data_IF_023099945199
#
_entry.id   IF_023099945199
#
_cell.length_a   1.000
_cell.length_b   1.000
_cell.length_c   1.000
_cell.angle_alpha   90.00
_cell.angle_beta   90.00
_cell.angle_gamma   90.00
#
_symmetry.space_group_name_H-M   'P 1'
#
loop_
_entity.id
_entity.type
_entity.pdbx_description
1 polymer ?
#
# COMPACT_ATOMS: atom_id res chain seq x y z
N UNK A 1 -12.26 -12.49 -7.49
CA UNK A 1 -12.95 -11.86 -7.53
C UNK A 1 -13.00 -10.97 -6.35
N UNK A 2 -12.48 -9.51 -6.11
CA UNK A 2 -12.99 -9.04 -5.00
C UNK A 2 -11.89 -9.22 -3.79
N UNK A 3 -10.80 -8.34 -3.06
CA UNK A 3 -10.89 -6.54 -2.54
C UNK A 3 -9.59 -6.10 -2.64
N UNK A 4 -9.65 -4.86 -2.94
CA UNK A 4 -8.62 -3.62 -2.42
C UNK A 4 -7.44 -4.01 -1.58
N UNK A 5 -6.26 -3.14 -2.83
CA UNK A 5 -4.87 -2.22 -2.90
C UNK A 5 -5.05 -1.87 -1.25
N UNK A 6 -4.84 -1.92 0.15
CA UNK A 6 -4.48 -1.63 1.05
C UNK A 6 -2.33 -1.15 0.76
N UNK A 7 -2.29 0.22 0.92
CA UNK A 7 -0.70 0.76 0.90
C UNK A 7 -0.65 1.41 2.24
N UNK A 8 -0.08 0.37 3.80
CA UNK A 8 0.24 0.81 4.65
C UNK A 8 1.73 0.50 5.19
N UNK A 9 2.11 1.69 5.90
CA UNK A 9 3.40 1.03 6.66
C UNK A 9 3.59 2.29 7.69
N UNK A 10 3.69 2.13 9.02
CA UNK A 10 3.72 1.64 9.62
C UNK A 10 2.62 0.68 10.06
N UNK A 11 3.09 -0.79 10.25
CA UNK A 11 1.50 -1.71 10.73
C UNK A 11 0.29 -2.31 9.97
N UNK A 12 0.30 -2.45 8.65
CA UNK A 12 -1.33 -2.74 7.74
C UNK A 12 -2.25 -2.84 8.66
N UNK A 13 -3.18 -2.62 7.55
CA UNK A 13 -4.42 -2.61 8.04
C UNK A 13 -5.68 -3.77 8.08
N UNK A 14 -6.61 -4.42 8.63
CA UNK A 14 -8.10 -5.27 7.99
C UNK A 14 -8.95 -4.82 9.06
N UNK A 15 -10.16 -4.49 7.55
CA UNK A 15 -11.38 -3.82 8.40
C UNK A 15 -11.96 -4.95 9.18
N UNK A 16 -12.42 -4.15 10.13
CA UNK A 16 -14.21 -3.98 11.36
C UNK A 16 -15.09 -4.07 10.84
N UNK A 17 -15.76 -4.56 10.17
CA UNK A 17 -17.12 -4.55 9.84
C UNK A 17 -17.95 -4.52 11.23
N UNK A 18 -18.23 -4.03 11.96
CA UNK A 18 -18.84 -3.41 13.24
C UNK A 18 -20.14 -2.80 12.94
N UNK A 19 -21.28 -4.19 13.03
CA UNK A 19 -22.52 -3.66 12.57
C UNK A 19 -23.19 -2.68 13.32
N UNK A 20 -23.57 -1.55 13.46
CA UNK A 20 -25.12 -0.58 13.94
C UNK A 20 -26.55 -1.66 14.02
N UNK A 21 -26.66 -1.91 15.53
CA UNK A 21 -27.47 -2.83 15.39
C UNK A 21 -28.69 -1.81 15.57
N UNK A 22 -29.39 -0.82 14.77
CA UNK A 22 -30.87 -0.22 14.81
C UNK A 22 -31.56 -1.16 14.26
N UNK A 23 -32.38 -1.67 15.53
CA UNK A 23 -33.47 -2.58 15.23
C UNK A 23 -34.62 -1.92 14.44
N UNK A 24 -35.37 -3.30 13.84
CA UNK A 24 -36.92 -2.97 13.68
C UNK A 24 -36.99 -3.98 13.17
N UNK A 25 -38.30 -4.90 13.48
CA UNK A 25 -38.87 -5.97 13.74
C UNK A 25 -39.86 -5.74 12.84
N UNK A 26 -40.43 -6.25 11.12
CA UNK A 26 -41.76 -6.90 10.52
C UNK A 26 -41.66 -7.39 9.31
N UNK A 27 -41.69 -8.60 9.39
CA UNK A 27 -43.32 -9.27 9.58
C UNK A 27 -43.60 -9.56 7.64
N UNK A 28 -43.57 -10.16 7.80
CA UNK A 28 -44.16 -11.42 6.25
C UNK A 28 -44.22 -10.58 5.02
N UNK A 29 -44.07 -11.99 3.98
CA UNK A 29 -44.60 -11.53 2.74
C UNK A 29 -43.48 -11.87 1.40
N UNK A 30 -43.95 -13.11 1.31
CA UNK A 30 -43.51 -14.07 -0.09
C UNK A 30 -44.42 -13.01 -1.07
N UNK A 31 -43.51 -13.28 -2.35
CA UNK A 31 -43.88 -13.38 -3.61
C UNK A 31 -43.37 -13.64 -5.23
N UNK A 32 -43.49 -14.45 -5.87
CA UNK A 32 -43.03 -15.07 -7.27
C UNK A 32 -42.56 -14.17 -8.36
N UNK A 33 -41.27 -14.73 -8.74
CA UNK A 33 -40.86 -14.05 -10.41
C UNK A 33 -41.82 -14.23 -11.27
N UNK A 34 -41.59 -13.62 -12.30
CA UNK A 34 -42.60 -13.57 -13.68
C UNK A 34 -41.18 -13.03 -15.01
N UNK A 35 -40.95 -14.47 -15.22
CA UNK A 35 -40.55 -14.31 -17.02
C UNK A 35 -41.89 -14.04 -17.57
N UNK A 36 -41.13 -13.05 -18.88
CA UNK A 36 -41.92 -12.08 -20.27
C UNK A 36 -41.06 -12.04 -21.09
N UNK A 37 -41.80 -12.86 -22.25
CA UNK A 37 -40.74 -13.44 -23.48
C UNK A 37 -41.32 -12.32 -24.67
N UNK A 38 -39.71 -12.14 -25.32
CA UNK A 38 -39.70 -11.93 -26.55
C UNK A 38 -41.15 -11.59 -27.84
N UNK A 39 -40.76 -10.35 -27.89
CA UNK A 39 -41.64 -10.18 -30.04
C UNK A 39 -40.55 -9.93 -30.70
N UNK A 40 -40.06 -10.78 -31.63
CA UNK A 40 -39.57 -10.53 -32.96
C UNK A 40 -41.14 -9.75 -33.89
N UNK A 41 -40.28 -8.87 -34.65
CA UNK A 41 -41.17 -8.23 -35.84
C UNK A 41 -40.33 -8.15 -37.09
N UNK A 42 -41.17 -8.53 -38.26
CA UNK A 42 -39.79 -8.87 -38.99
C UNK A 42 -40.56 -7.64 -40.35
N UNK A 43 -39.78 -6.57 -41.33
CA UNK A 43 -39.68 -6.54 -42.14
C UNK A 43 -38.88 -4.85 -43.05
N UNK A 44 -38.21 -4.82 -43.36
CA UNK A 44 -38.14 -4.95 -44.73
C UNK A 44 -37.90 -3.88 -45.25
N UNK A 45 -36.31 -2.90 -45.08
CA UNK A 45 -36.31 -1.72 -46.21
C UNK A 45 -34.79 -1.57 -46.45
N UNK A 46 -34.34 -1.83 -47.43
CA UNK A 46 -32.38 -1.47 -47.89
C UNK A 46 -32.87 0.17 -48.07
N UNK A 47 -31.75 0.79 -47.52
CA UNK A 47 -30.91 1.66 -48.28
C UNK A 47 -29.97 2.06 -47.35
N UNK A 48 -28.75 2.05 -48.47
CA UNK A 48 -27.19 3.08 -47.54
C UNK A 48 -26.54 2.47 -47.25
N UNK A 49 -25.22 1.83 -47.21
CA UNK A 49 -24.13 1.63 -47.01
C UNK A 49 -23.24 2.70 -46.70
N UNK A 50 -23.57 3.16 -45.42
CA UNK A 50 -22.36 4.47 -44.81
C UNK A 50 -22.23 3.28 -43.45
N UNK A 51 -20.86 2.80 -43.33
CA UNK A 51 -19.89 2.18 -42.68
C UNK A 51 -19.77 3.05 -41.50
N UNK A 52 -20.93 3.29 -40.38
CA UNK A 52 -20.42 3.64 -38.90
C UNK A 52 -20.29 2.46 -38.35
N UNK A 53 -18.43 2.58 -38.30
CA UNK A 53 -17.57 1.64 -37.33
C UNK A 53 -17.70 2.49 -36.09
N UNK A 54 -18.55 2.64 -35.57
CA UNK A 54 -18.75 2.50 -34.14
C UNK A 54 -17.59 2.48 -33.38
N UNK A 55 -16.84 3.18 -32.85
CA UNK A 55 -15.36 3.42 -31.77
C UNK A 55 -16.17 3.07 -30.44
N UNK A 56 -16.71 1.64 -29.96
CA UNK A 56 -17.11 2.18 -28.68
C UNK A 56 -15.50 2.62 -27.96
N UNK A 57 -15.56 3.72 -27.96
CA UNK A 57 -14.86 4.15 -26.70
C UNK A 57 -15.36 3.87 -25.40
N UNK A 58 -14.89 2.76 -24.94
CA UNK A 58 -14.12 2.32 -23.52
C UNK A 58 -14.18 3.68 -23.18
N UNK A 59 -14.79 4.40 -22.61
CA UNK A 59 -14.06 5.52 -21.69
C UNK A 59 -14.10 4.62 -20.34
N UNK A 60 -13.07 3.99 -20.10
CA UNK A 60 -12.20 3.97 -18.95
C UNK A 60 -11.84 4.88 -18.14
N UNK A 61 -12.69 5.94 -17.59
CA UNK A 61 -12.64 6.67 -16.86
C UNK A 61 -11.20 6.54 -15.51
N UNK A 62 -10.43 6.53 -15.65
CA UNK A 62 -9.63 6.79 -14.84
C UNK A 62 -9.92 8.00 -14.10
N UNK A 63 -11.05 7.83 -12.80
CA UNK A 63 -10.56 9.08 -11.90
C UNK A 63 -9.12 9.64 -11.86
N UNK A 64 -8.53 10.61 -12.40
CA UNK A 64 -7.24 11.66 -11.99
C UNK A 64 -7.03 11.69 -10.15
N UNK A 65 -6.25 10.76 -9.94
CA UNK A 65 -5.11 10.93 -8.48
C UNK A 65 -4.56 12.05 -8.55
N UNK A 66 -5.24 13.33 -7.49
CA UNK A 66 -4.45 14.34 -7.27
C UNK A 66 -3.83 14.33 -5.86
N UNK A 67 -2.21 14.76 -6.10
CA UNK A 67 -1.37 15.08 -5.09
C UNK A 67 -0.75 16.03 -4.90
N UNK A 68 -0.69 16.06 -3.38
CA UNK A 68 -0.14 17.94 -3.37
C UNK A 68 0.52 17.57 -1.81
N UNK A 69 1.58 17.99 -1.84
CA UNK A 69 2.45 18.54 -0.16
C UNK A 69 1.45 19.70 0.42
N UNK A 70 1.49 18.94 1.55
CA UNK A 70 0.22 19.72 2.92
C UNK A 70 1.04 20.96 3.83
N UNK A 71 0.38 22.09 3.42
CA UNK A 71 0.98 23.54 3.42
C UNK A 71 0.14 23.88 4.89
N UNK A 72 -0.82 23.84 4.83
CA UNK A 72 -1.44 24.21 6.50
C UNK A 72 -1.83 23.44 7.19
N UNK A 73 -2.55 23.97 8.04
CA UNK A 73 -2.86 23.44 9.35
C UNK A 73 -4.09 22.58 8.90
N UNK A 74 -5.10 22.60 7.91
CA UNK A 74 -6.38 21.96 7.81
C UNK A 74 -5.75 20.62 7.05
N UNK A 75 -4.85 21.15 6.14
CA UNK A 75 -4.39 19.61 5.74
C UNK A 75 -3.27 18.73 6.27
N UNK A 76 -2.86 19.42 7.56
CA UNK A 76 -2.52 18.58 8.71
C UNK A 76 -3.41 17.60 9.61
N UNK A 77 -4.58 18.48 9.81
CA UNK A 77 -5.64 18.07 10.68
C UNK A 77 -6.47 16.66 9.53
N UNK A 78 -6.12 16.99 8.10
CA UNK A 78 -7.00 15.78 7.04
C UNK A 78 -6.32 14.91 6.90
N UNK A 79 -4.64 14.98 6.85
CA UNK A 79 -3.93 13.80 7.09
C UNK A 79 -3.80 13.27 8.22
N UNK A 80 -3.92 13.54 8.98
CA UNK A 80 -4.55 12.70 10.87
C UNK A 80 -5.69 11.97 10.94
N UNK A 81 -6.69 12.98 10.04
CA UNK A 81 -7.85 12.26 10.36
C UNK A 81 -7.79 11.36 9.26
N UNK A 82 -7.28 11.38 8.13
CA UNK A 82 -7.44 10.02 7.09
C UNK A 82 -6.28 8.91 7.85
N UNK A 83 -5.09 9.43 8.39
CA UNK A 83 -4.50 8.07 8.84
C UNK A 83 -5.33 7.42 10.18
N UNK A 84 -6.30 7.81 10.83
CA UNK A 84 -6.76 7.39 12.34
C UNK A 84 -8.10 7.13 11.54
N UNK A 85 -8.44 7.28 10.36
CA UNK A 85 -9.48 5.95 9.75
C UNK A 85 -9.19 4.53 8.95
N UNK A 86 -7.61 4.93 8.30
CA UNK A 86 -6.96 3.97 8.24
C UNK A 86 -6.44 2.86 8.91
N UNK A 87 -5.94 3.21 9.90
CA UNK A 87 -5.68 2.35 11.68
C UNK A 87 -7.01 2.46 12.21
N UNK A 88 -8.04 2.53 12.06
CA UNK A 88 -9.16 2.16 13.23
C UNK A 88 -8.80 2.77 14.45
N UNK A 89 -7.91 4.25 14.38
CA UNK A 89 -7.69 4.30 15.93
C UNK A 89 -7.83 5.72 16.03
N UNK A 90 -7.46 6.39 17.09
CA UNK A 90 -7.13 7.74 17.32
C UNK A 90 -5.54 8.06 17.27
N UNK A 91 -5.35 9.68 16.59
CA UNK A 91 -3.87 10.03 16.86
C UNK A 91 -2.90 8.81 16.37
N UNK A 92 -2.94 8.07 15.17
CA UNK A 92 -1.91 7.37 14.75
C UNK A 92 -0.99 8.11 14.36
N UNK A 93 -1.02 9.54 13.38
CA UNK A 93 -0.22 10.73 13.43
C UNK A 93 -0.71 11.60 14.28
N UNK A 94 -0.60 12.39 15.21
CA UNK A 94 -1.31 13.50 15.76
C UNK A 94 -1.26 14.98 14.65
N UNK A 95 -2.16 15.42 14.82
CA UNK A 95 -1.67 16.78 13.54
C UNK A 95 -0.55 17.21 14.06
N UNK A 96 0.01 17.76 15.70
CA UNK A 96 0.84 18.22 16.21
C UNK A 96 2.31 18.09 15.48
N UNK A 97 2.08 16.81 15.64
CA UNK A 97 3.50 15.73 14.96
C UNK A 97 3.69 16.25 13.27
N UNK A 98 2.60 16.44 12.69
CA UNK A 98 2.71 16.38 10.89
C UNK A 98 3.36 18.12 10.78
N UNK A 99 2.60 19.16 11.72
CA UNK A 99 2.85 20.36 11.79
C UNK A 99 4.68 20.60 12.41
N UNK A 100 4.85 20.16 13.16
CA UNK A 100 6.15 19.68 13.76
C UNK A 100 7.45 19.46 12.32
N UNK A 101 6.74 18.37 11.95
CA UNK A 101 7.98 17.83 10.87
C UNK A 101 7.69 18.55 9.68
N UNK A 102 6.78 19.38 9.22
CA UNK A 102 6.96 20.37 8.31
C UNK A 102 7.74 21.44 8.61
N UNK A 103 7.78 22.22 9.61
CA UNK A 103 8.41 23.40 10.30
C UNK A 103 9.99 22.76 10.10
N UNK A 104 10.30 21.76 10.54
CA UNK A 104 11.65 21.39 10.79
C UNK A 104 12.15 20.65 9.13
N UNK A 105 11.38 20.73 8.11
CA UNK A 105 11.70 20.44 6.63
C UNK A 105 11.35 19.29 6.63
N UNK A 106 10.60 18.50 6.90
CA UNK A 106 10.24 17.26 6.59
C UNK A 106 8.83 17.47 5.20
N UNK A 107 8.09 16.16 5.03
CA UNK A 107 7.44 16.24 4.18
C UNK A 107 5.79 15.43 4.66
N UNK A 108 5.07 15.79 4.02
CA UNK A 108 3.44 15.27 4.19
C UNK A 108 2.57 15.79 2.63
N UNK A 109 2.05 14.61 2.06
CA UNK A 109 1.24 15.00 1.31
C UNK A 109 -0.18 14.23 1.34
N UNK A 110 -1.44 14.92 0.69
CA UNK A 110 -2.77 14.12 0.71
C UNK A 110 -2.49 13.88 -0.97
N UNK A 111 -3.68 12.95 -1.20
CA UNK A 111 -3.63 12.33 -2.25
C UNK A 111 -5.71 12.48 -2.32
N UNK A 112 -5.94 13.16 -3.39
CA UNK A 112 -7.29 13.28 -3.72
C UNK A 112 -7.91 13.05 -5.06
N UNK A 113 -9.15 11.98 -4.75
CA UNK A 113 -10.01 11.51 -6.29
C UNK A 113 -11.45 12.22 -5.29
N UNK A 114 -12.13 13.39 -7.22
CA UNK A 114 -12.91 14.07 -6.97
C UNK A 114 -13.18 14.39 -6.00
N UNK A 115 -12.15 15.43 -5.30
CA UNK A 115 -12.14 16.10 -3.79
C UNK A 115 -12.24 15.62 -2.49
N UNK A 116 -12.33 14.63 -2.64
CA UNK A 116 -12.34 13.71 -1.27
C UNK A 116 -10.67 13.19 -1.21
N UNK A 117 -10.17 13.64 0.23
CA UNK A 117 -9.11 12.95 0.67
C UNK A 117 -9.34 11.48 0.66
N UNK A 118 -8.54 10.92 0.04
CA UNK A 118 -8.40 8.97 0.14
C UNK A 118 -7.18 8.55 0.31
N UNK A 119 -5.76 9.69 0.45
CA UNK A 119 -4.51 8.51 0.94
C UNK A 119 -3.96 10.06 1.43
N UNK A 120 -2.65 9.62 2.09
CA UNK A 120 -1.91 10.36 2.80
C UNK A 120 -0.25 9.91 2.82
N UNK A 121 0.56 10.64 2.95
CA UNK A 121 2.18 10.50 3.75
C UNK A 121 2.45 11.13 4.25
N UNK A 122 3.46 10.57 4.98
CA UNK A 122 4.26 11.61 6.10
C UNK A 122 5.57 11.14 6.08
N UNK A 123 6.20 11.96 6.25
CA UNK A 123 7.79 11.51 6.62
C UNK A 123 8.52 12.61 6.74
N UNK A 124 10.04 12.18 7.93
CA UNK A 124 10.69 13.09 8.61
C UNK A 124 12.10 13.29 7.55
N UNK A 125 13.19 14.19 7.96
CA UNK A 125 14.41 14.67 7.31
C UNK A 125 15.00 13.13 8.35
N UNK A 126 16.26 12.60 7.86
CA UNK A 126 16.78 11.19 8.27
C UNK A 126 18.42 11.48 7.89
N UNK A 127 19.03 11.02 8.52
CA UNK A 127 20.49 10.99 8.16
C UNK A 127 20.84 9.53 7.79
N UNK A 128 21.53 9.05 7.01
CA UNK A 128 22.01 7.66 7.14
C UNK A 128 23.32 7.42 6.38
N UNK A 129 24.32 6.61 7.01
CA UNK A 129 25.55 6.64 7.02
C UNK A 129 26.31 8.11 6.06
N UNK A 130 25.81 9.29 6.88
CA UNK A 130 26.46 10.67 6.45
C UNK A 130 25.47 11.52 5.43
N UNK A 131 24.81 10.36 4.63
CA UNK A 131 23.79 11.21 3.94
C UNK A 131 22.65 11.14 3.96
N UNK A 132 21.99 12.28 3.68
CA UNK A 132 20.55 13.26 3.84
C UNK A 132 19.47 12.35 3.24
N UNK A 133 18.35 11.79 3.39
CA UNK A 133 17.44 11.78 3.16
C UNK A 133 15.57 12.29 3.71
N UNK A 134 15.04 11.43 3.49
CA UNK A 134 13.32 11.41 3.74
C UNK A 134 13.39 9.87 4.26
N UNK A 135 12.97 9.86 5.91
CA UNK A 135 12.43 8.35 6.48
C UNK A 135 10.61 8.64 6.21
N UNK A 136 10.23 7.78 5.09
CA UNK A 136 8.66 7.79 5.12
C UNK A 136 8.37 6.89 6.24
N UNK A 137 7.62 7.67 7.26
CA UNK A 137 7.29 6.84 8.12
C UNK A 137 5.81 6.25 8.11
N UNK A 138 5.09 7.01 7.50
CA UNK A 138 3.60 6.44 7.10
C UNK A 138 3.19 6.98 5.54
N UNK A 139 2.54 6.05 5.21
CA UNK A 139 1.28 6.16 4.41
C UNK A 139 0.33 5.24 4.13
N UNK A 140 -0.52 5.71 3.90
CA UNK A 140 -1.76 5.28 4.08
C UNK A 140 -3.04 5.81 2.71
N UNK A 141 -4.10 4.52 2.74
CA UNK A 141 -4.62 4.70 1.72
C UNK A 141 -5.87 3.81 2.16
N UNK A 142 -7.04 5.04 1.48
CA UNK A 142 -8.80 4.10 2.21
C UNK A 142 -9.06 3.35 1.55
N UNK A 143 -9.24 2.08 2.03
CA UNK A 143 -9.65 0.67 1.48
C UNK A 143 -10.87 0.74 0.22
N UNK A 144 -11.45 1.71 0.29
CA UNK A 144 -12.39 2.15 -0.73
C UNK A 144 -11.87 2.71 -2.19
N UNK A 145 -10.27 3.22 -2.15
CA UNK A 145 -9.92 3.27 -3.17
C UNK A 145 -8.25 3.14 -3.46
N UNK A 146 -8.20 1.31 -2.53
CA UNK A 146 -7.51 0.70 -2.90
C UNK A 146 -7.44 0.12 -4.47
N UNK A 147 -5.86 -0.20 -4.98
CA UNK A 147 -5.84 -0.62 -6.24
C UNK A 147 -5.84 0.39 -7.34
N UNK A 148 -6.51 1.84 -7.12
CA UNK A 148 -7.12 2.91 -7.79
C UNK A 148 -5.60 3.96 -8.45
N UNK A 149 -4.03 3.32 -7.82
CA UNK A 149 -3.09 3.96 -8.35
C UNK A 149 -2.44 4.80 -6.90
N UNK A 150 -3.58 4.85 -6.21
CA UNK A 150 -3.21 5.95 -4.94
C UNK A 150 -1.81 6.06 -4.60
N UNK A 151 -1.36 4.98 -3.80
CA UNK A 151 -0.48 5.26 -3.32
C UNK A 151 1.12 4.82 -4.06
N UNK A 152 1.06 4.43 -5.59
CA UNK A 152 1.83 4.98 -6.61
C UNK A 152 2.11 6.34 -6.32
N UNK A 153 1.09 6.66 -6.68
CA UNK A 153 0.90 8.23 -6.97
C UNK A 153 1.60 9.23 -5.85
N UNK A 154 1.18 8.49 -4.65
CA UNK A 154 1.77 9.21 -3.12
C UNK A 154 3.46 9.33 -3.22
N UNK A 155 3.77 7.86 -3.27
CA UNK A 155 5.30 7.38 -2.86
C UNK A 155 5.60 8.16 -4.57
N UNK A 156 5.56 8.44 -5.58
CA UNK A 156 6.05 9.11 -6.50
C UNK A 156 5.84 10.47 -6.09
N UNK A 157 4.87 11.39 -5.79
CA UNK A 157 5.32 12.92 -5.59
C UNK A 157 6.18 12.73 -4.56
N UNK A 158 6.26 12.26 -3.29
CA UNK A 158 7.64 11.89 -1.97
C UNK A 158 8.45 11.94 -2.85
N UNK A 159 9.06 10.88 -3.96
CA UNK A 159 10.00 11.28 -4.06
C UNK A 159 10.58 12.01 -5.24
N UNK A 160 9.42 12.45 -5.86
CA UNK A 160 9.91 13.90 -6.67
C UNK A 160 9.99 15.25 -5.69
N UNK A 161 9.36 15.15 -4.53
CA UNK A 161 9.74 16.21 -3.46
C UNK A 161 11.11 15.71 -3.12
N UNK A 162 11.68 14.43 -2.79
CA UNK A 162 13.04 14.51 -1.99
C UNK A 162 13.81 15.04 -3.13
N UNK A 163 13.82 14.70 -4.37
CA UNK A 163 14.58 14.73 -5.57
C UNK A 163 15.08 16.72 -5.56
N UNK A 164 13.83 17.36 -5.25
CA UNK A 164 14.08 18.51 -5.58
C UNK A 164 14.38 19.23 -4.10
N UNK A 165 14.74 18.44 -2.80
CA UNK A 165 15.21 19.19 -1.92
C UNK A 165 16.27 18.69 -1.63
N UNK A 166 17.04 17.99 -3.01
CA UNK A 166 18.86 17.55 -2.88
C UNK A 166 18.91 16.36 -2.68
N UNK A 167 17.72 15.57 -1.57
CA UNK A 167 17.82 14.25 -0.75
C UNK A 167 18.43 13.18 -1.84
N UNK A 168 18.87 12.54 -0.91
CA UNK A 168 20.28 11.04 -2.01
C UNK A 168 19.25 10.34 -1.87
N UNK A 169 18.35 9.64 -1.35
CA UNK A 169 16.79 8.83 -0.78
C UNK A 169 15.83 8.72 0.07
N UNK A 170 15.07 7.55 -0.35
CA UNK A 170 14.03 7.85 0.39
C UNK A 170 14.26 6.81 1.39
N UNK A 171 13.93 6.09 2.77
CA UNK A 171 13.51 4.97 3.15
C UNK A 171 12.33 4.58 3.89
N UNK A 172 12.32 3.53 4.36
CA UNK A 172 11.11 3.21 5.05
C UNK A 172 11.07 1.40 5.67
N UNK A 173 10.10 1.30 6.43
CA UNK A 173 10.34 -0.53 6.83
C UNK A 173 9.15 -1.17 6.64
N UNK A 174 8.80 -2.39 6.30
CA UNK A 174 7.97 -2.59 5.96
C UNK A 174 7.87 -4.33 6.73
N UNK A 175 6.75 -5.01 6.48
CA UNK A 175 6.30 -6.38 6.88
C UNK A 175 6.70 -6.84 5.56
N UNK A 176 7.81 -7.99 6.42
CA UNK A 176 8.56 -9.29 5.17
C UNK A 176 7.45 -10.54 4.69
N UNK A 177 6.62 -10.05 5.57
CA UNK A 177 5.61 -11.56 5.72
C UNK A 177 4.41 -11.12 4.64
N UNK A 178 4.23 -9.69 4.37
CA UNK A 178 3.05 -9.14 3.69
C UNK A 178 3.54 -9.08 2.16
N UNK A 179 2.90 -9.71 1.54
CA UNK A 179 3.57 -10.47 0.08
C UNK A 179 3.19 -9.06 -1.03
N UNK A 180 1.68 -8.69 -0.63
CA UNK A 180 1.27 -7.18 -1.72
C UNK A 180 3.06 -6.15 -1.42
N UNK A 181 3.18 -6.04 -0.07
CA UNK A 181 3.73 -4.88 0.00
C UNK A 181 5.48 -5.26 -0.69
N UNK A 182 5.54 -6.84 -0.16
CA UNK A 182 7.38 -7.15 -1.14
C UNK A 182 7.18 -6.57 -2.68
N UNK A 183 5.93 -6.84 -3.04
CA UNK A 183 5.72 -6.77 -4.50
C UNK A 183 5.94 -5.41 -4.98
N UNK A 184 4.89 -4.47 -3.94
CA UNK A 184 4.83 -3.03 -4.07
C UNK A 184 6.25 -2.30 -4.00
N UNK A 185 6.93 -2.58 -3.08
CA UNK A 185 8.17 -2.03 -3.08
C UNK A 185 9.45 -2.30 -3.68
N UNK A 186 9.34 -3.26 -3.68
CA UNK A 186 10.65 -3.90 -4.75
C UNK A 186 10.69 -4.50 -6.32
N UNK A 187 9.36 -4.33 -6.44
CA UNK A 187 8.81 -4.07 -8.18
C UNK A 187 8.41 -3.17 -8.17
N UNK A 188 6.96 -2.44 -8.05
CA UNK A 188 6.46 -1.58 -8.16
C UNK A 188 7.12 -0.45 -8.39
N UNK A 189 8.23 -0.24 -6.66
CA UNK A 189 8.86 1.33 -6.69
C UNK A 189 10.72 0.95 -7.13
N UNK A 190 10.76 -0.31 -7.17
CA UNK A 190 12.17 -0.56 -7.09
C UNK A 190 13.29 -0.40 -6.00
N UNK A 191 12.35 0.04 -4.91
CA UNK A 191 13.44 0.05 -3.39
C UNK A 191 14.20 -1.48 -3.26
N UNK A 192 15.09 -1.00 -2.65
CA UNK A 192 16.33 -2.11 -2.30
C UNK A 192 16.21 -2.28 -0.71
N UNK A 193 16.12 -3.58 -0.71
CA UNK A 193 16.32 -3.88 1.25
C UNK A 193 17.94 -4.01 1.29
N UNK A 194 17.96 -3.13 2.41
CA UNK A 194 19.25 -2.36 2.94
C UNK A 194 19.69 -3.40 4.73
N UNK A 195 17.96 -3.37 5.64
CA UNK A 195 18.71 -3.97 6.69
C UNK A 195 17.15 -4.95 7.21
N UNK A 196 17.59 -5.73 8.25
CA UNK A 196 16.46 -6.31 8.96
C UNK A 196 16.56 -6.15 10.35
N UNK A 197 15.10 -5.95 11.10
CA UNK A 197 14.54 -5.71 12.66
C UNK A 197 13.70 -6.28 12.72
N UNK A 198 14.36 -7.28 13.89
CA UNK A 198 13.16 -8.07 14.72
C UNK A 198 12.81 -7.68 15.86
N UNK A 199 11.30 -7.58 14.97
CA UNK A 199 10.42 -7.28 16.61
C UNK A 199 10.70 -5.47 16.69
N UNK A 200 11.14 -4.79 15.79
CA UNK A 200 11.30 -3.10 15.67
C UNK A 200 10.32 -2.70 16.44
N UNK A 201 9.63 -2.55 16.44
CA UNK A 201 8.38 -1.69 16.88
C UNK A 201 7.84 -2.34 18.57
N UNK A 202 8.48 -3.40 18.52
CA UNK A 202 7.66 -4.22 19.84
C UNK A 202 6.31 -5.01 19.33
N UNK A 203 5.84 -4.90 20.75
CA UNK A 203 4.13 -5.73 20.17
C UNK A 203 3.43 -4.47 19.77
N UNK A 204 2.72 -4.84 18.91
CA UNK A 204 1.62 -3.62 18.42
C UNK A 204 0.50 -3.73 18.98
N UNK A 205 0.16 -3.33 19.77
CA UNK A 205 -1.76 -3.30 20.06
C UNK A 205 -2.55 -2.35 19.57
N UNK A 206 -2.07 -1.80 18.02
CA UNK A 206 -2.84 -1.05 17.83
C UNK A 206 -4.14 -2.10 16.96
N UNK A 207 -5.70 -1.96 16.42
CA UNK A 207 -6.36 -2.61 15.67
C UNK A 207 -5.89 -3.63 14.54
N UNK A 208 -4.86 -3.71 14.17
CA UNK A 208 -4.29 -4.38 13.28
C UNK A 208 -3.14 -5.55 12.97
N UNK A 209 -2.51 -5.36 14.36
CA UNK A 209 -1.10 -6.09 14.44
C UNK A 209 -1.18 -6.95 16.10
N UNK A 210 -2.61 -6.63 16.65
CA UNK A 210 -2.67 -7.26 17.73
C UNK A 210 -2.26 -8.32 18.53
N UNK A 211 -1.29 -7.89 19.38
CA UNK A 211 -0.36 -9.11 19.74
C UNK A 211 1.29 -9.39 19.27
N UNK A 212 1.26 -9.16 18.11
CA UNK A 212 2.18 -10.03 17.29
C UNK A 212 3.78 -8.70 17.07
N UNK A 213 4.84 -9.58 17.11
CA UNK A 213 6.27 -8.92 16.75
C UNK A 213 6.15 -9.05 14.97
N UNK A 214 6.74 -7.46 15.37
CA UNK A 214 7.04 -6.56 14.46
C UNK A 214 8.33 -6.79 13.83
N UNK A 215 8.70 -8.03 12.87
CA UNK A 215 9.63 -7.94 12.45
C UNK A 215 9.81 -7.40 11.29
N UNK A 216 10.68 -6.60 10.67
CA UNK A 216 11.15 -5.27 9.64
C UNK A 216 12.04 -5.58 8.87
N UNK A 217 11.51 -5.61 7.64
CA UNK A 217 13.14 -5.22 6.30
C UNK A 217 12.64 -3.54 6.18
N UNK A 218 13.65 -2.77 6.54
CA UNK A 218 14.24 -1.81 5.81
C UNK A 218 14.49 -1.76 4.44
N UNK A 219 13.93 -0.66 3.54
CA UNK A 219 14.46 -0.20 2.60
C UNK A 219 15.10 1.00 1.96
N UNK A 220 15.52 1.15 1.25
CA UNK A 220 16.21 2.61 0.48
C UNK A 220 15.80 2.66 -0.78
N UNK A 221 14.90 3.74 -1.00
CA UNK A 221 14.67 4.01 -2.60
C UNK A 221 15.20 5.23 -2.64
N UNK A 222 16.42 4.90 -3.75
CA UNK A 222 17.59 6.08 -4.14
C UNK A 222 16.87 7.23 -5.15
N UNK A 223 16.94 8.49 -4.62
CA UNK A 223 16.46 9.86 -5.41
C UNK A 223 18.24 9.95 -6.02
N UNK A 224 19.23 10.98 -5.33
CA UNK A 224 19.93 11.49 -5.94
C UNK A 224 19.56 12.01 -7.40
N UNK A 225 20.42 12.35 -8.32
CA UNK A 225 20.61 12.91 -9.87
C UNK A 225 19.68 12.33 -10.45
N UNK A 226 18.97 11.02 -10.33
CA UNK A 226 17.69 10.50 -11.06
C UNK A 226 16.79 11.36 -11.64
N UNK A 227 16.92 11.34 -13.26
CA UNK A 227 15.47 12.25 -13.58
C UNK A 227 14.25 11.55 -13.71
N UNK A 228 13.97 10.41 -12.92
CA UNK A 228 12.99 9.91 -12.53
C UNK A 228 13.31 8.74 -11.68
N UNK A 229 11.69 8.39 -10.57
CA UNK A 229 12.37 6.89 -9.63
C UNK A 229 12.64 5.84 -10.72
N UNK A 230 13.41 5.13 -9.49
CA UNK A 230 13.35 3.75 -9.62
C UNK A 230 12.76 2.92 -10.30
N UNK A 231 12.34 1.57 -10.65
CA UNK A 231 11.76 0.59 -10.67
C UNK A 231 12.56 -0.57 -10.84
N UNK A 232 11.28 -1.63 -10.32
CA UNK A 232 11.89 -3.06 -10.24
C UNK A 232 11.61 -3.88 -11.22
N UNK A 233 11.74 -4.81 -10.95
CA UNK A 233 12.03 -6.25 -12.19
C UNK A 233 11.88 -7.80 -11.19
N UNK A 234 11.22 -8.55 -11.71
CA UNK A 234 11.42 -10.10 -10.92
C UNK A 234 12.77 -10.40 -11.13
N UNK A 235 13.21 -11.37 -10.16
CA UNK A 235 14.38 -12.08 -9.80
C UNK A 235 14.16 -13.26 -11.01
N UNK A 236 14.76 -13.23 -12.03
CA UNK A 236 14.84 -15.03 -12.55
C UNK A 236 15.35 -16.07 -11.37
N UNK A 237 16.54 -15.60 -11.02
CA UNK A 237 17.77 -16.72 -10.55
C UNK A 237 17.88 -16.39 -9.33
N UNK A 238 18.09 -17.35 -7.88
CA UNK A 238 18.25 -16.99 -6.82
C UNK A 238 19.08 -18.21 -6.34
N UNK A 239 20.51 -17.93 -5.11
CA UNK A 239 20.73 -19.47 -4.71
C UNK A 239 19.76 -20.32 -3.60
N UNK A 240 19.06 -19.22 -3.29
CA UNK A 240 17.71 -19.82 -2.58
C UNK A 240 16.71 -18.56 -2.45
N UNK A 241 15.81 -18.91 -1.66
CA UNK A 241 14.69 -18.14 -1.59
C UNK A 241 13.95 -18.15 -0.12
N UNK A 242 13.93 -16.19 0.47
CA UNK A 242 12.95 -16.52 1.35
C UNK A 242 11.60 -16.79 1.43
N UNK A 243 10.86 -17.72 1.56
CA UNK A 243 9.19 -17.67 1.22
C UNK A 243 8.21 -16.82 2.57
N UNK A 244 7.34 -16.36 0.95
CA UNK A 244 6.32 -15.63 2.26
C UNK A 244 4.69 -16.07 1.87
N UNK A 245 3.95 -16.28 3.04
CA UNK A 245 2.98 -16.80 2.59
C UNK A 245 1.63 -15.91 1.51
N UNK A 246 0.84 -16.65 1.38
CA UNK A 246 0.13 -15.95 0.34
C UNK A 246 -0.30 -14.60 0.53
N UNK A 247 -1.25 -15.06 1.70
CA UNK A 247 -1.68 -13.95 2.64
C UNK A 247 -1.77 -14.25 4.12
N UNK A 248 -0.37 -13.30 4.40
CA UNK A 248 -0.62 -13.21 5.89
C UNK A 248 -1.75 -12.78 7.16
N UNK A 249 -2.32 -11.52 6.25
CA UNK A 249 -3.31 -11.21 6.69
C UNK A 249 -4.66 -11.88 7.13
N UNK A 250 -4.86 -12.85 5.96
CA UNK A 250 -5.80 -13.46 6.35
C UNK A 250 -5.91 -14.55 7.02
N UNK A 251 -4.06 -15.15 7.18
CA UNK A 251 -3.76 -16.53 8.52
C UNK A 251 -4.15 -15.74 10.16
N UNK A 252 -2.98 -14.29 9.90
CA UNK A 252 -3.66 -13.71 11.38
C UNK A 252 -4.81 -13.71 11.64
N UNK A 253 -6.15 -13.67 10.64
CA UNK A 253 -7.34 -13.80 11.72
C UNK A 253 -7.92 -15.10 11.55
N UNK A 254 -7.30 -15.84 10.38
CA UNK A 254 -7.96 -17.56 10.53
C UNK A 254 -7.56 -18.23 11.44
N UNK A 255 -6.43 -18.20 11.33
CA UNK A 255 -5.11 -19.11 12.26
C UNK A 255 -3.85 -18.55 12.57
N UNK A 256 -3.93 -17.75 13.49
CA UNK A 256 -2.81 -17.51 14.44
C UNK A 256 -1.82 -17.93 14.65
N UNK A 257 -1.67 -19.28 14.86
CA UNK A 257 -0.54 -20.08 15.31
C UNK A 257 0.01 -20.42 13.53
N UNK A 258 -0.23 -20.85 12.92
CA UNK A 258 -0.10 -20.72 11.08
C UNK A 258 0.88 -19.55 10.89
N UNK A 259 -0.06 -18.84 11.32
CA UNK A 259 0.62 -16.47 11.13
C UNK A 259 1.94 -16.61 12.05
N UNK A 260 2.18 -17.17 13.22
CA UNK A 260 3.22 -16.97 14.12
C UNK A 260 4.22 -18.15 13.69
N UNK A 261 4.10 -19.70 13.49
CA UNK A 261 4.91 -20.05 12.38
C UNK A 261 5.38 -19.91 11.12
N UNK A 262 4.68 -19.14 10.50
CA UNK A 262 5.61 -18.01 9.42
C UNK A 262 6.41 -17.38 9.72
N UNK A 263 6.07 -16.53 10.68
CA UNK A 263 6.94 -15.27 11.48
C UNK A 263 8.45 -16.08 12.15
N UNK A 264 8.06 -16.67 12.59
CA UNK A 264 9.22 -17.53 13.02
C UNK A 264 10.33 -18.41 11.74
N UNK A 265 9.44 -18.98 10.97
CA UNK A 265 10.24 -19.51 9.63
C UNK A 265 11.25 -18.71 9.32
N UNK A 266 10.10 -17.41 8.97
CA UNK A 266 10.83 -16.25 7.98
C UNK A 266 11.61 -15.89 9.13
N UNK A 267 11.85 -14.87 9.89
CA UNK A 267 12.78 -14.77 10.82
C UNK A 267 13.88 -15.54 10.85
N UNK A 268 13.78 -16.71 11.16
CA UNK A 268 14.92 -17.97 10.66
C UNK A 268 15.84 -17.78 9.40
N UNK A 269 15.17 -17.63 8.67
CA UNK A 269 15.75 -16.93 7.26
C UNK A 269 16.33 -16.04 6.70
N UNK A 270 15.28 -14.73 7.25
CA UNK A 270 16.06 -13.53 7.41
C UNK A 270 17.51 -13.41 7.83
N UNK A 271 17.28 -13.88 9.39
CA UNK A 271 18.65 -13.87 9.83
C UNK A 271 20.03 -14.82 9.72
N UNK A 272 19.61 -16.10 8.67
CA UNK A 272 20.54 -16.37 7.92
C UNK A 272 21.04 -15.43 6.87
N UNK A 273 20.28 -14.48 5.74
CA UNK A 273 20.81 -14.07 5.31
C UNK A 273 21.70 -12.65 5.79
N UNK A 274 20.97 -11.96 6.99
CA UNK A 274 21.85 -10.58 7.29
C UNK A 274 22.96 -11.31 8.10
N UNK A 275 22.92 -12.04 8.76
CA UNK A 275 24.21 -12.47 9.55
C UNK A 275 25.06 -13.44 8.77
N UNK A 276 24.86 -13.74 7.19
CA UNK A 276 25.48 -14.71 6.47
C UNK A 276 26.11 -13.58 5.60
N UNK A 277 26.90 -13.88 4.71
CA UNK A 277 27.62 -13.89 3.05
C UNK A 277 26.32 -13.61 2.13
N UNK A 278 25.52 -13.62 2.55
CA UNK A 278 24.25 -13.25 1.86
C UNK A 278 23.43 -11.67 1.99
N UNK A 279 22.30 -11.39 0.72
CA UNK A 279 21.20 -10.28 0.43
C UNK A 279 20.20 -10.61 -0.03
N UNK A 280 19.04 -10.06 0.14
CA UNK A 280 18.13 -9.79 -0.41
C UNK A 280 18.44 -9.04 -2.21
N UNK A 281 18.27 -9.66 -3.00
CA UNK A 281 18.51 -9.06 -4.42
C UNK A 281 16.89 -8.04 -4.72
N UNK A 282 15.90 -9.40 -4.63
CA UNK A 282 14.69 -8.61 -4.92
C UNK A 282 13.88 -9.67 -4.66
N UNK A 283 12.08 -9.56 -5.48
CA UNK A 283 10.96 -10.30 -5.60
C UNK A 283 11.03 -11.33 -6.50
N UNK A 284 10.92 -12.81 -6.20
CA UNK A 284 10.45 -13.35 -7.56
C UNK A 284 9.02 -13.80 -7.58
N UNK A 285 8.98 -14.49 -8.91
CA UNK A 285 7.40 -14.18 -9.11
C UNK A 285 6.70 -14.99 -8.61
N UNK A 286 7.38 -16.38 -8.15
CA UNK A 286 6.38 -17.27 -7.35
C UNK A 286 5.98 -16.22 -5.84
N UNK A 287 6.45 -14.79 -5.72
CA UNK A 287 6.57 -14.17 -4.77
C UNK A 287 7.40 -14.51 -3.66
N UNK A 288 8.21 -15.18 -3.52
CA UNK A 288 9.63 -15.08 -2.74
C UNK A 288 10.37 -14.01 -3.37
N UNK A 289 11.33 -13.76 -1.36
CA UNK A 289 12.71 -13.11 -1.56
C UNK A 289 13.66 -13.72 -2.32
N UNK A 290 14.01 -13.03 -3.58
CA UNK A 290 15.23 -13.73 -4.10
C UNK A 290 16.78 -13.39 -3.21
N UNK A 291 17.28 -14.17 -2.87
CA UNK A 291 18.47 -14.39 -1.74
C UNK A 291 19.61 -14.75 -2.80
N UNK A 292 20.81 -13.67 -2.83
CA UNK A 292 22.23 -14.41 -3.61
C UNK A 292 23.38 -13.87 -2.62
N UNK A 293 24.80 -14.03 -3.05
CA UNK A 293 25.97 -13.72 -2.37
C UNK A 293 25.65 -12.11 -2.22
N UNK A 294 26.75 -11.80 -0.92
CA UNK A 294 26.37 -10.08 -1.14
C UNK A 294 27.78 -9.43 -2.23
#
# INVERSE_FOLDING_TARGET
MVRGVLIAQVGECLLGYGMVNDGYTDGHGTILAQRGAVKRMHRSGRTDASSEVGLLLLRTSVRAVRVTTVASRADCEAAGALFDRVWGMSAMVPTETIIATLHAGGHASLAEVDGVVVGATWGFLASHEGRLGLHSHVTGVLSAHANAGVGLALKHHQWQWASKQGLDFVTWTFDPLVRRNAYFNLVKLGAKVSEYHENFYGVINDGLNRGERTDRVFVMWSVGDSPAPPRGSFVATAEWAVAIPPDIEALRRTDPDVAQGWRDRQRADLRKVFDGPWRIAGYMADGSYAVVPR
#
